data_IF_041199232898
#
_entry.id   IF_041199232898
#
_cell.length_a   1.000
_cell.length_b   1.000
_cell.length_c   1.000
_cell.angle_alpha   90.00
_cell.angle_beta   90.00
_cell.angle_gamma   90.00
#
_symmetry.space_group_name_H-M   'P 1'
#
loop_
_entity.id
_entity.type
_entity.pdbx_description
1 polymer ?
#
# COMPACT_ATOMS: atom_id res chain seq x y z
N UNK A 1 -14.93 16.93 -31.16
CA UNK A 1 -15.02 16.01 -30.37
C UNK A 1 -13.91 14.67 -30.37
N UNK A 2 -13.55 14.25 -29.30
CA UNK A 2 -12.36 13.27 -29.16
C UNK A 2 -13.14 12.14 -29.56
N UNK A 3 -12.48 11.08 -30.37
CA UNK A 3 -13.08 9.79 -30.42
C UNK A 3 -13.19 8.78 -29.33
N UNK A 4 -14.15 9.08 -28.51
CA UNK A 4 -14.36 7.89 -27.37
C UNK A 4 -14.60 6.62 -27.82
N UNK A 5 -14.06 5.76 -28.93
CA UNK A 5 -14.58 4.41 -29.03
C UNK A 5 -13.17 3.78 -28.89
N UNK A 6 -13.48 2.72 -28.09
CA UNK A 6 -12.84 2.21 -27.38
C UNK A 6 -11.96 0.97 -28.15
N UNK A 7 -10.86 0.52 -28.21
CA UNK A 7 -9.92 0.11 -29.04
C UNK A 7 -9.05 -1.05 -28.33
N UNK A 8 -9.05 -0.94 -27.32
CA UNK A 8 -7.97 -1.76 -26.74
C UNK A 8 -8.77 -1.88 -24.97
N UNK A 9 -7.79 -2.87 -24.37
CA UNK A 9 -8.01 -2.92 -22.56
C UNK A 9 -7.59 -1.87 -21.98
N UNK A 10 -6.60 -0.92 -22.80
CA UNK A 10 -5.73 0.14 -22.23
C UNK A 10 -6.83 0.93 -22.32
N UNK A 11 -7.46 1.12 -23.24
CA UNK A 11 -8.58 2.37 -23.55
C UNK A 11 -10.06 1.92 -22.60
N UNK A 12 -10.24 0.79 -21.95
CA UNK A 12 -11.21 0.21 -20.97
C UNK A 12 -10.70 0.71 -19.62
N UNK A 13 -9.56 0.24 -19.09
CA UNK A 13 -8.87 0.93 -18.00
C UNK A 13 -9.08 2.31 -17.66
N UNK A 14 -8.48 3.18 -18.91
CA UNK A 14 -8.46 4.58 -19.17
C UNK A 14 -9.63 5.02 -19.07
N UNK A 15 -10.70 4.57 -19.36
CA UNK A 15 -12.19 4.82 -19.12
C UNK A 15 -12.91 4.70 -17.69
N UNK A 16 -12.54 3.95 -17.10
CA UNK A 16 -12.56 3.35 -15.90
C UNK A 16 -11.98 4.39 -14.68
N UNK A 17 -10.96 4.42 -14.95
CA UNK A 17 -9.95 5.21 -14.67
C UNK A 17 -10.90 6.84 -14.51
N UNK A 18 -11.57 7.21 -14.91
CA UNK A 18 -11.97 8.74 -15.41
C UNK A 18 -13.09 8.32 -14.34
N UNK A 19 -13.91 7.08 -14.51
CA UNK A 19 -15.44 7.47 -13.67
C UNK A 19 -15.09 7.51 -12.11
N UNK A 20 -13.79 7.42 -11.89
CA UNK A 20 -13.64 7.47 -10.16
C UNK A 20 -12.52 8.86 -9.93
N UNK A 21 -12.90 9.20 -8.28
CA UNK A 21 -11.92 10.24 -8.13
C UNK A 21 -10.42 9.79 -8.61
N UNK A 22 -10.13 11.05 -9.21
CA UNK A 22 -8.48 11.26 -9.66
C UNK A 22 -7.92 11.33 -8.28
N UNK A 23 -6.73 10.41 -8.49
CA UNK A 23 -6.16 10.28 -6.82
C UNK A 23 -4.67 10.96 -6.29
N UNK A 24 -4.03 11.50 -7.57
CA UNK A 24 -2.90 11.99 -7.27
C UNK A 24 -3.30 13.54 -7.01
N UNK A 25 -4.15 14.79 -7.24
CA UNK A 25 -4.50 15.62 -7.02
C UNK A 25 -5.17 15.24 -5.00
N UNK A 26 -6.29 14.44 -5.01
CA UNK A 26 -6.54 13.90 -3.53
C UNK A 26 -5.46 13.72 -2.57
N UNK A 27 -4.59 12.91 -2.79
CA UNK A 27 -3.03 12.99 -2.13
C UNK A 27 -2.09 14.03 -1.95
N UNK A 28 -1.89 14.40 -2.89
CA UNK A 28 -1.58 15.93 -2.41
C UNK A 28 -2.24 17.01 -1.85
N UNK A 29 -3.53 17.29 -1.67
CA UNK A 29 -3.82 18.17 -1.23
C UNK A 29 -4.04 17.37 0.25
N UNK A 30 -4.11 15.84 0.11
CA UNK A 30 -3.95 15.59 1.66
C UNK A 30 -2.98 15.26 2.43
N UNK A 31 -1.55 15.37 1.97
CA UNK A 31 -0.73 15.56 2.57
C UNK A 31 -0.02 16.84 2.90
N UNK A 32 -0.93 17.83 1.98
CA UNK A 32 -0.58 19.02 2.08
C UNK A 32 -0.68 19.58 3.43
N UNK A 33 -1.69 19.54 4.32
CA UNK A 33 -2.09 19.36 5.44
C UNK A 33 -1.84 18.65 6.84
N UNK A 34 -0.46 18.71 7.14
CA UNK A 34 0.49 17.81 7.54
C UNK A 34 -0.58 18.03 9.29
N UNK A 35 -0.84 18.93 9.69
CA UNK A 35 -1.43 18.85 11.34
C UNK A 35 -3.04 17.76 11.47
N UNK A 36 -3.13 17.58 10.46
CA UNK A 36 -4.60 16.36 10.68
C UNK A 36 -4.21 15.23 11.55
N UNK A 37 -4.91 15.37 11.95
CA UNK A 37 -4.57 13.94 13.14
C UNK A 37 -4.96 12.55 12.59
N UNK A 38 -4.66 12.12 12.03
CA UNK A 38 -4.78 10.47 11.15
C UNK A 38 -3.76 9.99 11.76
N UNK A 39 -3.75 8.79 12.64
CA UNK A 39 -3.12 7.56 12.84
C UNK A 39 -1.78 7.78 12.56
N UNK A 40 -1.64 7.24 10.78
CA UNK A 40 -0.78 6.98 10.17
C UNK A 40 0.20 8.01 9.72
N UNK A 41 0.04 9.70 10.27
CA UNK A 41 0.84 10.17 10.31
C UNK A 41 1.79 10.20 11.36
N UNK A 42 1.82 9.94 12.00
CA UNK A 42 2.38 8.99 13.02
C UNK A 42 3.95 8.18 12.88
N UNK A 43 5.20 8.99 12.97
CA UNK A 43 6.66 8.82 12.39
C UNK A 43 7.05 7.63 12.81
N UNK A 44 6.07 6.55 13.00
CA UNK A 44 6.80 5.35 13.43
C UNK A 44 5.80 3.73 12.88
N UNK A 45 7.02 2.80 12.59
CA UNK A 45 6.52 1.57 11.32
C UNK A 45 5.33 1.16 11.75
N UNK A 46 4.64 0.37 11.21
CA UNK A 46 4.10 -0.70 11.41
C UNK A 46 4.04 -2.10 12.09
N UNK A 47 3.05 -2.52 13.08
CA UNK A 47 3.80 -3.91 14.30
C UNK A 47 3.95 -4.76 13.68
N UNK A 48 3.35 -5.00 12.57
CA UNK A 48 3.52 -6.60 11.77
C UNK A 48 5.12 -6.09 11.40
N UNK A 49 5.23 -4.93 10.59
CA UNK A 49 6.60 -4.72 9.56
C UNK A 49 7.73 -4.93 11.15
N UNK A 50 7.97 -4.34 11.73
CA UNK A 50 8.53 -4.87 12.96
C UNK A 50 8.51 -6.14 13.79
N UNK A 51 7.49 -7.13 13.64
CA UNK A 51 7.45 -7.90 14.12
C UNK A 51 7.71 -8.71 13.20
N UNK A 52 8.22 -8.81 12.10
CA UNK A 52 8.39 -9.71 11.10
C UNK A 52 10.06 -9.67 11.02
N UNK A 53 10.99 -8.49 11.23
CA UNK A 53 12.27 -8.74 11.72
C UNK A 53 12.86 -8.97 12.94
N UNK A 54 11.82 -8.89 13.91
CA UNK A 54 12.18 -9.67 15.39
C UNK A 54 12.62 -10.78 15.12
N UNK A 55 10.90 -11.50 14.62
CA UNK A 55 11.16 -12.87 14.35
C UNK A 55 11.84 -13.22 13.44
N UNK A 56 12.84 -12.54 12.49
CA UNK A 56 14.01 -12.92 11.90
C UNK A 56 12.84 -14.19 10.39
N UNK A 57 11.39 -13.64 10.18
CA UNK A 57 10.91 -13.66 9.40
C UNK A 57 11.48 -13.52 7.67
N UNK A 58 11.19 -11.87 7.88
CA UNK A 58 11.95 -11.04 6.78
C UNK A 58 13.45 -10.45 7.51
N UNK A 59 14.47 -10.46 6.21
CA UNK A 59 15.71 -9.93 6.59
C UNK A 59 16.24 -8.70 5.61
N UNK A 60 17.54 -8.50 5.96
CA UNK A 60 18.02 -7.35 5.38
C UNK A 60 18.11 -7.78 4.08
N UNK A 61 17.86 -6.63 2.90
CA UNK A 61 17.83 -6.96 1.35
C UNK A 61 17.06 -5.40 0.77
N UNK A 62 16.90 -5.26 -0.44
CA UNK A 62 16.46 -4.98 -1.29
C UNK A 62 14.67 -4.76 -1.12
N UNK A 63 14.11 -3.56 -0.81
CA UNK A 63 12.35 -3.30 -0.41
C UNK A 63 11.88 -2.59 -1.42
N UNK A 64 10.96 -2.70 -1.90
CA UNK A 64 9.61 -2.05 -2.80
C UNK A 64 8.75 -1.37 -1.89
N UNK A 65 8.57 -0.37 -1.51
CA UNK A 65 7.42 0.44 -0.46
C UNK A 65 6.29 0.74 -1.36
N UNK A 66 5.14 0.51 -1.45
CA UNK A 66 3.93 0.64 -2.44
C UNK A 66 3.06 2.19 -1.55
N UNK A 67 3.11 2.89 -2.36
CA UNK A 67 2.12 4.05 -1.35
C UNK A 67 2.66 4.17 -0.31
N UNK A 68 4.07 5.22 0.06
CA UNK A 68 4.84 5.03 0.87
C UNK A 68 4.27 6.26 1.87
N UNK A 69 3.49 6.98 1.07
CA UNK A 69 3.36 8.22 1.79
C UNK A 69 4.47 9.10 2.29
N UNK A 70 4.41 9.66 3.72
CA UNK A 70 5.64 10.44 4.05
C UNK A 70 6.57 9.27 4.96
N UNK A 71 6.76 8.15 4.46
CA UNK A 71 8.00 7.18 4.43
C UNK A 71 7.99 6.70 5.82
N UNK A 72 7.66 6.52 6.59
CA UNK A 72 7.40 5.96 7.97
C UNK A 72 7.62 4.98 8.31
N UNK A 73 7.34 3.58 7.21
CA UNK A 73 8.24 2.10 6.89
C UNK A 73 9.39 2.24 6.73
N UNK A 74 9.37 2.92 5.49
CA UNK A 74 9.89 3.14 4.15
C UNK A 74 12.06 3.47 5.48
N UNK A 75 11.61 4.45 5.92
CA UNK A 75 12.38 4.81 7.10
C UNK A 75 12.94 3.93 8.06
N UNK A 76 11.89 2.91 8.83
CA UNK A 76 12.32 2.19 9.41
C UNK A 76 12.61 0.74 8.65
N UNK A 77 12.20 0.46 7.39
CA UNK A 77 13.53 -0.56 6.19
C UNK A 77 14.57 0.13 6.62
N UNK A 78 14.72 1.52 6.41
CA UNK A 78 15.94 1.76 5.82
C UNK A 78 17.12 1.66 7.08
N UNK A 79 16.44 1.96 8.31
CA UNK A 79 17.36 2.04 9.78
C UNK A 79 17.93 0.69 10.05
N UNK A 80 16.81 -0.66 9.60
CA UNK A 80 17.07 -1.81 9.85
C UNK A 80 18.10 -2.16 9.06
N UNK A 81 18.79 -1.41 8.14
CA UNK A 81 19.95 -1.30 6.92
C UNK A 81 19.47 -1.77 5.90
N UNK A 82 18.08 -2.30 5.09
CA UNK A 82 17.42 -2.55 3.94
C UNK A 82 17.92 -1.77 3.04
N UNK A 83 17.86 -1.89 1.08
CA UNK A 83 18.04 -0.82 0.37
C UNK A 83 16.31 -0.53 0.27
N UNK A 84 15.68 0.47 0.00
CA UNK A 84 14.58 0.99 0.45
C UNK A 84 14.49 1.83 -1.33
N UNK A 85 13.08 1.37 -2.06
CA UNK A 85 12.52 2.25 -2.72
C UNK A 85 11.02 2.25 -2.55
N UNK A 86 10.81 3.73 -2.47
CA UNK A 86 9.59 3.89 -1.63
C UNK A 86 9.13 4.79 -2.97
N UNK A 87 7.63 4.32 -3.19
CA UNK A 87 7.11 5.04 -4.25
C UNK A 87 5.57 5.31 -3.79
N UNK A 88 5.47 6.66 -4.04
CA UNK A 88 4.16 7.67 -4.10
C UNK A 88 4.07 8.06 -5.15
N UNK A 89 2.60 8.48 -5.43
CA UNK A 89 2.05 9.45 -6.61
C UNK A 89 1.78 10.81 -5.97
N UNK A 90 1.82 10.95 -4.96
CA UNK A 90 2.14 12.61 -4.46
C UNK A 90 3.33 13.36 -3.81
N UNK A 91 3.31 14.22 -4.93
CA UNK A 91 4.74 14.90 -4.24
C UNK A 91 5.21 15.62 -2.93
N UNK A 92 3.75 15.93 -2.19
CA UNK A 92 3.53 16.39 -0.93
C UNK A 92 3.93 15.27 -0.14
N UNK A 93 3.69 14.18 0.09
CA UNK A 93 4.03 12.80 0.43
C UNK A 93 5.51 12.38 0.14
N UNK A 94 6.15 12.27 -0.59
CA UNK A 94 7.36 12.36 -1.07
C UNK A 94 8.45 13.51 -0.50
N UNK A 95 7.94 14.54 -0.47
CA UNK A 95 8.90 15.59 -0.05
C UNK A 95 8.65 15.96 1.23
N UNK A 96 7.55 15.36 1.79
CA UNK A 96 7.81 15.09 3.86
C UNK A 96 8.57 13.72 3.78
N UNK A 97 8.37 12.75 2.95
CA UNK A 97 8.99 11.95 3.52
C UNK A 97 10.67 12.15 3.11
N UNK A 98 11.24 12.27 2.12
CA UNK A 98 12.80 13.09 2.19
C UNK A 98 13.19 14.33 3.18
N UNK A 99 12.27 15.26 3.83
CA UNK A 99 12.31 15.58 5.19
C UNK A 99 12.47 15.14 6.52
N UNK A 100 12.00 13.98 6.57
CA UNK A 100 11.84 13.04 7.82
C UNK A 100 12.81 12.06 7.17
N UNK A 101 14.09 11.68 6.50
CA UNK A 101 14.53 10.85 6.26
C UNK A 101 16.07 11.86 6.08
N UNK A 102 16.36 13.14 6.16
CA UNK A 102 17.37 14.58 6.15
C UNK A 102 17.04 14.33 8.15
N UNK A 103 16.31 14.36 8.45
CA UNK A 103 16.41 14.31 10.04
C UNK A 103 16.37 13.69 10.48
N UNK A 104 16.17 12.03 10.35
CA UNK A 104 17.15 11.13 10.74
C UNK A 104 18.28 10.49 10.16
N UNK A 105 18.71 11.20 9.46
CA UNK A 105 19.78 10.59 8.89
C UNK A 105 20.26 9.75 8.10
N UNK A 106 18.90 8.64 7.56
CA UNK A 106 18.64 7.84 6.62
C UNK A 106 18.64 8.45 5.24
N UNK A 107 18.83 7.02 4.45
CA UNK A 107 19.09 7.13 3.23
C UNK A 107 17.87 5.99 2.75
N UNK A 108 16.81 6.89 1.59
CA UNK A 108 15.78 5.96 1.40
C UNK A 108 15.91 6.85 -0.44
N UNK A 109 15.63 5.60 -1.19
CA UNK A 109 15.04 5.87 -3.09
C UNK A 109 13.57 6.68 -2.87
N UNK A 110 13.24 7.93 -2.65
CA UNK A 110 11.73 8.01 -3.05
C UNK A 110 11.46 8.47 -4.35
N UNK A 111 10.63 7.79 -4.95
CA UNK A 111 10.07 8.08 -6.68
C UNK A 111 8.41 8.78 -6.23
N UNK A 112 8.45 9.42 -6.69
CA UNK A 112 6.89 10.12 -7.02
C UNK A 112 6.86 9.81 -8.44
N UNK A 113 5.75 8.83 -8.53
CA UNK A 113 5.36 8.14 -9.51
C UNK A 113 4.15 7.29 -9.21
N UNK A 114 3.41 6.85 -10.17
CA UNK A 114 2.52 6.35 -10.47
C UNK A 114 3.13 4.43 -9.71
N UNK A 115 2.77 3.61 -9.32
CA UNK A 115 2.74 2.41 -8.64
C UNK A 115 2.64 1.23 -10.47
N UNK A 116 2.11 1.71 -11.21
CA UNK A 116 1.58 1.29 -12.02
C UNK A 116 2.92 1.52 -13.45
N UNK A 117 3.46 2.18 -13.35
CA UNK A 117 4.42 3.09 -14.21
C UNK A 117 5.47 2.45 -13.70
N UNK A 118 5.69 1.70 -13.06
CA UNK A 118 7.09 0.91 -12.48
C UNK A 118 7.39 0.14 -13.58
N UNK A 119 8.67 -0.17 -14.06
CA UNK A 119 9.34 -0.85 -14.32
C UNK A 119 10.04 -1.56 -14.01
N UNK A 120 9.68 -2.59 -13.51
CA UNK A 120 10.49 -3.39 -11.92
C UNK A 120 10.56 -5.24 -12.48
N UNK A 121 11.44 -5.92 -12.05
CA UNK A 121 11.26 -7.15 -12.58
C UNK A 121 12.10 -8.26 -11.81
N UNK A 122 11.95 -9.35 -10.65
CA UNK A 122 12.72 -9.67 -9.51
C UNK A 122 13.75 -8.98 -9.23
N UNK A 123 13.43 -8.09 -8.48
CA UNK A 123 14.56 -7.13 -7.88
C UNK A 123 14.38 -7.14 -6.37
N UNK A 124 13.28 -6.98 -6.06
CA UNK A 124 13.10 -6.95 -4.64
C UNK A 124 13.16 -8.06 -3.42
N UNK A 125 13.69 -8.55 -2.41
CA UNK A 125 13.43 -9.45 -1.31
C UNK A 125 11.98 -9.32 -1.10
N UNK A 126 11.78 -8.13 -0.39
CA UNK A 126 10.52 -7.50 0.45
C UNK A 126 9.80 -6.73 -0.72
N UNK A 127 8.54 -6.90 -0.85
CA UNK A 127 7.62 -5.65 -1.14
C UNK A 127 6.86 -5.25 0.54
N UNK A 128 6.77 -4.07 0.56
CA UNK A 128 5.64 -3.46 1.48
C UNK A 128 4.61 -2.56 0.91
N UNK A 129 3.15 -2.78 1.67
CA UNK A 129 2.24 -1.74 1.41
C UNK A 129 1.39 -1.41 2.81
N UNK A 130 1.54 -0.65 3.13
CA UNK A 130 0.47 -0.07 4.68
C UNK A 130 -0.50 1.12 3.80
N UNK A 131 -1.20 0.54 3.03
CA UNK A 131 -2.86 1.66 2.66
C UNK A 131 -2.78 1.86 1.32
N UNK A 132 -1.94 1.46 0.66
CA UNK A 132 -2.18 1.66 -0.71
C UNK A 132 -3.25 0.73 -1.16
N UNK A 133 -3.55 -0.87 -0.98
CA UNK A 133 -4.14 -1.66 -1.86
C UNK A 133 -5.61 -1.35 -1.53
N UNK A 134 -5.99 -0.97 -0.35
CA UNK A 134 -7.61 -0.51 -0.21
C UNK A 134 -7.82 0.77 -0.80
N UNK A 135 -7.36 1.34 -1.97
CA UNK A 135 -7.50 2.86 -2.26
C UNK A 135 -7.24 2.05 -3.92
N UNK A 136 -7.16 1.04 -4.29
CA UNK A 136 -6.98 0.94 -5.46
C UNK A 136 -7.95 0.22 -6.06
N UNK A 137 -8.43 0.67 -7.28
CA UNK A 137 -10.02 0.10 -7.87
C UNK A 137 -10.04 -1.17 -7.91
N UNK A 138 -11.11 -1.95 -8.11
CA UNK A 138 -11.01 -3.16 -8.60
C UNK A 138 -10.82 -3.95 -9.73
N UNK A 139 -10.94 -2.86 -10.95
CA UNK A 139 -9.96 -2.79 -12.29
C UNK A 139 -8.36 -2.45 -12.40
N UNK A 140 -8.24 -2.10 -11.43
CA UNK A 140 -6.37 -1.89 -11.61
C UNK A 140 -6.22 -2.83 -10.09
N UNK A 141 -6.73 -3.45 -9.81
CA UNK A 141 -6.45 -4.47 -9.00
C UNK A 141 -5.33 -5.81 -9.28
N UNK A 142 -6.25 -6.10 -10.57
CA UNK A 142 -5.26 -6.91 -11.09
C UNK A 142 -3.48 -6.83 -11.73
N UNK A 143 -3.73 -5.43 -12.00
CA UNK A 143 -2.13 -4.96 -12.57
C UNK A 143 -1.19 -4.69 -11.28
N UNK A 144 -2.33 -4.73 -10.16
CA UNK A 144 -1.40 -4.64 -8.78
C UNK A 144 -0.46 -6.06 -8.40
N UNK A 145 -1.49 -6.81 -8.24
CA UNK A 145 -1.42 -8.45 -8.31
C UNK A 145 0.15 -9.06 -8.71
N UNK A 146 -0.02 -8.35 -10.36
CA UNK A 146 0.77 -8.70 -11.40
C UNK A 146 2.49 -7.51 -11.12
N UNK A 147 1.88 -6.86 -10.73
CA UNK A 147 3.45 -5.76 -9.71
C UNK A 147 3.69 -6.53 -9.22
N UNK A 148 3.23 -7.07 -7.86
CA UNK A 148 3.72 -7.52 -6.86
C UNK A 148 4.55 -8.59 -6.94
N UNK A 149 4.19 -9.59 -7.52
CA UNK A 149 4.81 -10.81 -8.50
C UNK A 149 5.61 -10.69 -9.15
N UNK A 150 5.74 -9.57 -10.39
CA UNK A 150 6.99 -8.75 -11.28
C UNK A 150 8.16 -8.57 -10.04
N UNK A 151 7.87 -7.56 -9.02
CA UNK A 151 8.86 -7.05 -8.57
C UNK A 151 9.34 -8.23 -7.53
N UNK A 152 8.90 -9.17 -6.80
CA UNK A 152 9.44 -10.14 -5.99
C UNK A 152 10.35 -11.06 -6.88
N UNK A 153 11.86 -11.52 -6.47
CA UNK A 153 12.50 -12.36 -6.30
C UNK A 153 11.94 -13.53 -6.23
N UNK A 154 12.21 -14.83 -6.68
CA UNK A 154 11.46 -16.03 -5.92
C UNK A 154 11.57 -15.95 -4.87
N UNK A 155 10.82 -16.63 -4.01
CA UNK A 155 10.50 -17.01 -2.79
C UNK A 155 10.36 -15.40 -2.07
N UNK A 156 10.48 -14.24 -2.67
CA UNK A 156 10.39 -12.90 -1.98
C UNK A 156 8.88 -12.21 -1.33
N UNK A 157 8.64 -11.62 -0.55
CA UNK A 157 8.09 -11.58 0.43
C UNK A 157 7.25 -10.67 0.14
N UNK A 158 5.79 -10.57 0.30
CA UNK A 158 4.93 -9.63 0.25
C UNK A 158 3.89 -9.57 1.50
N UNK A 159 4.44 -8.05 2.19
CA UNK A 159 3.63 -7.63 3.47
C UNK A 159 2.78 -6.76 2.64
N UNK A 160 1.15 -7.15 3.85
CA UNK A 160 0.18 -6.03 3.42
C UNK A 160 -0.85 -5.73 4.64
N UNK A 161 -0.65 -4.41 4.96
CA UNK A 161 -1.47 -3.70 5.56
C UNK A 161 -2.51 -3.04 4.91
N UNK A 162 -4.13 -3.58 5.08
CA UNK A 162 -5.09 -2.94 4.43
C UNK A 162 -6.62 -2.80 5.38
N UNK A 163 -7.32 -1.91 4.76
CA UNK A 163 -8.46 -1.83 5.73
C UNK A 163 -9.26 -3.84 5.26
N UNK A 164 -10.28 -3.92 7.03
CA UNK A 164 -10.76 -4.88 7.57
C UNK A 164 -12.31 -5.05 7.47
N UNK A 165 -12.60 -5.68 6.50
CA UNK A 165 -14.30 -6.03 6.30
C UNK A 165 -14.75 -6.62 8.14
N UNK A 166 -16.06 -6.13 8.37
CA UNK A 166 -16.75 -6.19 9.50
C UNK A 166 -16.22 -5.26 10.53
N UNK A 167 -15.20 -4.76 11.20
CA UNK A 167 -14.82 -3.82 12.28
C UNK A 167 -15.18 -2.12 11.54
N UNK A 168 -16.71 -2.18 11.94
CA UNK A 168 -17.23 -0.91 11.39
C UNK A 168 -17.58 0.33 12.63
N UNK A 169 -16.44 1.41 11.89
CA UNK A 169 -16.96 2.31 12.11
C UNK A 169 -16.59 3.13 10.52
N UNK A 170 -17.70 3.94 10.57
CA UNK A 170 -17.95 4.85 9.13
C UNK A 170 -16.90 5.07 8.77
N UNK A 171 -15.89 5.45 9.11
CA UNK A 171 -14.60 6.31 9.00
C UNK A 171 -13.29 5.31 8.40
N UNK A 172 -13.84 3.73 8.34
CA UNK A 172 -12.69 2.78 8.13
C UNK A 172 -12.79 1.90 7.05
N UNK A 173 -13.16 2.62 5.86
CA UNK A 173 -13.41 1.91 4.56
C UNK A 173 -14.98 0.91 4.46
N UNK A 174 -15.32 0.88 3.02
CA UNK A 174 -16.44 0.26 2.86
C UNK A 174 -16.35 -1.26 2.53
N UNK A 175 -17.34 -2.24 2.99
CA UNK A 175 -17.48 -3.43 3.06
C UNK A 175 -18.30 -3.43 1.21
N UNK A 176 -18.21 -2.74 0.82
CA UNK A 176 -18.40 -2.52 -0.77
C UNK A 176 -18.02 -3.70 -1.47
N UNK A 177 -18.94 -3.78 -2.51
CA UNK A 177 -18.39 -5.34 -3.70
C UNK A 177 -18.10 -4.28 -4.89
N UNK A 178 -17.27 -5.22 -5.45
CA UNK A 178 -16.38 -4.81 -7.14
C UNK A 178 -17.21 -3.82 -7.35
N UNK A 179 -18.63 -4.74 -8.37
CA UNK A 179 -19.82 -3.85 -8.40
C UNK A 179 -20.53 -2.56 -8.48
N UNK A 180 -20.47 -2.75 -6.96
CA UNK A 180 -21.32 -1.58 -6.18
C UNK A 180 -19.76 -0.29 -5.99
N UNK A 181 -18.77 -0.65 -6.40
CA UNK A 181 -17.92 0.57 -6.57
C UNK A 181 -18.28 1.74 -8.11
N UNK A 182 -18.24 0.47 -9.30
CA UNK A 182 -18.70 1.10 -10.35
C UNK A 182 -20.29 1.85 -10.20
N UNK A 183 -21.23 1.11 -9.85
CA UNK A 183 -22.76 1.40 -9.92
C UNK A 183 -22.70 2.72 -8.65
N UNK A 184 -21.97 2.70 -7.67
CA UNK A 184 -21.66 4.26 -6.63
C UNK A 184 -20.95 5.21 -7.49
N UNK A 185 -19.80 4.82 -8.60
CA UNK A 185 -18.83 5.70 -8.81
C UNK A 185 -17.54 6.17 -7.59
N UNK A 186 -17.71 5.27 -6.71
CA UNK A 186 -16.92 5.85 -5.58
C UNK A 186 -16.56 4.50 -4.87
N UNK A 187 -15.01 4.29 -4.01
CA UNK A 187 -14.50 3.60 -3.22
C UNK A 187 -15.26 3.68 -1.74
N UNK A 188 -15.67 4.72 -1.58
CA UNK A 188 -16.74 5.25 -0.39
C UNK A 188 -15.27 5.26 1.01
N UNK A 189 -14.40 6.09 0.44
CA UNK A 189 -13.09 6.24 1.37
C UNK A 189 -11.83 4.95 1.07
N UNK A 190 -12.24 3.70 0.71
CA UNK A 190 -11.33 2.46 0.69
C UNK A 190 -11.88 1.53 1.30
N UNK A 191 -11.91 0.04 0.86
CA UNK A 191 -12.23 -0.76 -0.11
C UNK A 191 -11.99 -1.67 1.04
N UNK A 192 -12.64 -1.88 2.21
CA UNK A 192 -12.36 -3.06 2.64
C UNK A 192 -12.81 -4.63 2.31
N UNK A 193 -11.59 -5.17 3.03
CA UNK A 193 -11.52 -6.87 2.88
C UNK A 193 -11.90 -7.83 3.81
N UNK A 194 -12.61 -9.06 3.42
CA UNK A 194 -12.34 -10.14 4.54
C UNK A 194 -11.29 -10.87 4.23
N UNK A 195 -10.93 -11.43 5.41
CA UNK A 195 -9.61 -13.08 4.78
C UNK A 195 -10.11 -13.74 4.16
N UNK A 196 -11.35 -13.95 3.64
CA UNK A 196 -11.58 -14.82 2.44
C UNK A 196 -10.97 -13.93 1.03
N UNK A 197 -11.39 -13.04 0.83
CA UNK A 197 -11.55 -12.18 -0.10
C UNK A 197 -10.08 -11.41 -0.57
N UNK A 198 -9.00 -11.44 0.93
CA UNK A 198 -7.45 -11.11 0.77
C UNK A 198 -6.61 -12.81 0.19
N UNK A 199 -7.57 -14.21 0.21
CA UNK A 199 -7.04 -15.57 0.16
C UNK A 199 -7.10 -15.10 -1.43
N UNK A 200 -8.40 -15.09 -1.64
CA UNK A 200 -8.55 -15.01 -3.42
C UNK A 200 -8.04 -13.87 -4.06
N UNK A 201 -8.20 -13.00 -3.48
CA UNK A 201 -7.20 -11.73 -4.31
C UNK A 201 -5.56 -12.56 -4.76
N UNK A 202 -4.99 -12.92 -3.52
CA UNK A 202 -3.60 -13.43 -3.65
C UNK A 202 -3.68 -14.92 -3.70
N UNK A 203 -3.82 -15.68 -4.56
CA UNK A 203 -4.22 -17.03 -4.03
C UNK A 203 -2.71 -17.90 -4.79
N UNK A 204 -2.28 -16.71 -6.01
CA UNK A 204 -0.69 -17.16 -6.11
C UNK A 204 0.38 -17.48 -5.52
N UNK A 205 -0.16 -16.28 -4.51
CA UNK A 205 0.77 -16.32 -3.10
C UNK A 205 0.93 -17.78 -1.98
N UNK A 206 1.68 -17.96 -1.51
CA UNK A 206 1.44 -18.57 -0.54
C UNK A 206 1.23 -17.91 1.07
N UNK A 207 0.08 -17.92 1.84
CA UNK A 207 -0.29 -17.02 3.12
C UNK A 207 0.41 -17.53 4.03
N UNK A 208 1.71 -16.91 4.32
CA UNK A 208 2.57 -16.98 5.64
C UNK A 208 1.59 -16.39 7.03
N UNK A 209 1.20 -15.48 7.28
CA UNK A 209 0.54 -14.62 8.23
C UNK A 209 -1.03 -13.83 7.90
N UNK A 210 -1.62 -14.30 7.71
CA UNK A 210 -3.24 -13.19 8.28
C UNK A 210 -3.56 -12.96 9.18
N UNK A 211 -3.76 -11.79 9.70
CA UNK A 211 -4.57 -11.29 10.91
C UNK A 211 -4.75 -10.15 10.89
N UNK A 212 -5.32 -9.92 12.49
CA UNK A 212 -5.94 -8.12 12.78
C UNK A 212 -4.41 -7.54 12.72
N UNK A 213 -4.11 -6.89 13.10
CA UNK A 213 -3.44 -5.60 13.04
C UNK A 213 -3.60 -5.55 14.61
N UNK A 214 -2.36 -5.44 15.17
CA UNK A 214 -2.23 -4.94 17.00
C UNK A 214 -2.75 -3.48 17.45
N UNK A 215 -3.26 -3.27 18.69
CA UNK A 215 -4.09 -2.01 18.75
C UNK A 215 -3.33 -1.77 19.84
N UNK A 216 -2.57 0.00 19.60
CA UNK A 216 -1.66 0.60 20.30
C UNK A 216 -2.52 1.88 20.53
N UNK A 217 -2.96 2.25 21.66
CA UNK A 217 -3.39 3.39 22.25
C UNK A 217 -2.60 4.77 22.32
N UNK A 218 -1.05 4.52 22.17
CA UNK A 218 -0.13 5.38 22.22
C UNK A 218 0.93 4.80 20.82
N UNK A 219 0.95 5.34 20.01
CA UNK A 219 1.94 5.34 18.90
C UNK A 219 3.29 6.05 19.38
N UNK A 220 3.59 5.57 20.10
CA UNK A 220 5.42 6.14 20.56
C UNK A 220 6.48 5.61 19.41
N UNK A 221 5.95 3.99 19.74
CA UNK A 221 7.43 3.46 18.88
C UNK A 221 6.74 2.35 17.96
N UNK A 222 5.45 1.65 17.94
CA UNK A 222 4.88 1.30 16.85
C UNK A 222 3.47 1.51 16.91
N UNK A 223 2.54 1.96 14.85
CA UNK A 223 1.61 1.66 14.52
C UNK A 223 0.89 0.70 14.75
N UNK A 224 -0.23 0.95 15.02
CA UNK A 224 -0.87 -0.11 15.04
C UNK A 224 -2.88 -0.23 15.50
N UNK A 225 -4.27 -0.64 14.41
CA UNK A 225 -4.94 -0.08 14.34
C UNK A 225 -6.07 -1.71 14.18
N UNK A 226 -6.79 -1.87 15.10
CA UNK A 226 -7.34 -3.11 15.05
C UNK A 226 -8.80 -3.25 13.44
N UNK A 227 -9.01 -2.16 13.02
CA UNK A 227 -10.18 -1.92 12.21
C UNK A 227 -8.87 -2.63 10.58
N UNK A 228 -7.77 -2.79 10.65
CA UNK A 228 -6.53 -3.36 9.62
C UNK A 228 -6.32 -4.55 9.65
N UNK A 229 -6.40 -5.62 8.46
CA UNK A 229 -5.50 -6.56 8.22
C UNK A 229 -4.36 -6.10 8.24
N UNK A 230 -3.06 -6.98 8.25
CA UNK A 230 -2.30 -7.69 8.54
C UNK A 230 -2.02 -8.67 8.02
N UNK A 231 -1.32 -8.72 6.39
CA UNK A 231 -0.79 -10.32 5.99
C UNK A 231 0.59 -10.52 5.56
N UNK A 232 1.25 -11.71 5.51
CA UNK A 232 2.67 -11.55 4.62
C UNK A 232 2.23 -12.83 4.03
N UNK A 233 2.68 -12.61 2.64
CA UNK A 233 2.31 -14.05 1.84
C UNK A 233 4.06 -14.03 1.17
N UNK A 234 3.86 -15.52 0.60
CA UNK A 234 5.49 -15.46 0.22
C UNK A 234 5.12 -16.01 -1.38
N UNK A 235 6.27 -15.23 -2.29
CA UNK A 235 5.82 -15.60 -3.90
C UNK A 235 6.57 -17.40 -4.10
N UNK A 236 5.33 -17.69 -4.72
CA UNK A 236 5.48 -19.38 -5.27
C UNK A 236 6.51 -19.17 -6.00
N UNK A 237 7.46 -20.19 -6.67
CA UNK A 237 8.53 -20.59 -7.18
C UNK A 237 7.74 -21.03 -8.75
#
# INVERSE_FOLDING_TARGET
MKNETLHSMDDVITMLDSLLRSSEPFWNHFYSNRDKEVPFFANVPDENLVSYFDRNVIQKGKVLELGCGPGRNALYLAKAGCEVDAVDLSEEGIKWGKERAAEQGVSVHFICKSIFDLQVENQYDFVYDSGCLHHIPPHRRIHYVELVKRALKPNGYFGLTCFAAGELDEKNGSEISDWDVYRGWSLQGGIAYSAEKLRDVFQEFEVIELRKMKEFKQPNEVFGELFLWTALFRKKV
#
